data_IF_388594826988
#
_entry.id   IF_388594826988
#
_cell.length_a   1.000
_cell.length_b   1.000
_cell.length_c   1.000
_cell.angle_alpha   90.00
_cell.angle_beta   90.00
_cell.angle_gamma   90.00
#
_symmetry.space_group_name_H-M   'P 1'
#
loop_
_entity.id
_entity.type
_entity.pdbx_description
1 polymer ?
#
# COMPACT_ATOMS: atom_id res chain seq x y z
N UNK A 1 -2.95 -5.53 -36.05
CA UNK A 1 -3.43 -6.51 -35.81
C UNK A 1 -3.65 -8.29 -34.79
N UNK A 2 -2.55 -7.72 -33.67
CA UNK A 2 -2.72 -9.23 -33.01
C UNK A 2 -3.45 -8.48 -31.63
N UNK A 3 -4.40 -8.21 -31.17
CA UNK A 3 -4.80 -8.27 -29.87
C UNK A 3 -4.24 -9.14 -29.04
N UNK A 4 -3.99 -8.78 -27.88
CA UNK A 4 -2.81 -9.66 -27.36
C UNK A 4 -4.02 -10.01 -26.38
N UNK A 5 -5.06 -11.39 -26.34
CA UNK A 5 -5.94 -11.36 -25.37
C UNK A 5 -5.05 -11.54 -23.63
N UNK A 6 -5.74 -11.10 -23.07
CA UNK A 6 -5.57 -11.45 -21.09
C UNK A 6 -5.75 -12.78 -21.26
N UNK A 7 -4.27 -13.29 -20.84
CA UNK A 7 -4.80 -15.01 -20.37
C UNK A 7 -6.10 -14.96 -19.42
N UNK A 8 -7.43 -15.45 -19.54
CA UNK A 8 -8.05 -16.02 -18.49
C UNK A 8 -8.34 -17.18 -18.10
N UNK A 9 -7.88 -17.92 -18.54
CA UNK A 9 -7.91 -19.30 -18.72
C UNK A 9 -7.36 -20.23 -17.66
N UNK A 10 -6.13 -19.33 -16.75
CA UNK A 10 -5.39 -19.91 -15.90
C UNK A 10 -5.35 -19.14 -14.85
N UNK A 11 -5.50 -20.05 -12.71
CA UNK A 11 -5.45 -19.41 -12.31
C UNK A 11 -4.48 -18.45 -12.29
N UNK A 12 -5.12 -17.02 -11.36
CA UNK A 12 -3.94 -15.43 -10.97
C UNK A 12 -3.67 -16.31 -9.79
N UNK A 13 -2.54 -16.32 -9.82
CA UNK A 13 -1.89 -16.03 -8.02
C UNK A 13 -0.27 -15.22 -8.22
N UNK A 14 -0.40 -14.51 -8.98
CA UNK A 14 0.50 -13.23 -9.15
C UNK A 14 0.25 -12.18 -8.17
N UNK A 15 1.12 -11.91 -7.38
CA UNK A 15 1.08 -10.20 -6.62
C UNK A 15 2.26 -9.37 -7.06
N UNK A 16 1.66 -8.71 -7.48
CA UNK A 16 3.18 -7.51 -8.07
C UNK A 16 3.02 -6.52 -6.49
N UNK A 17 4.15 -6.65 -6.41
CA UNK A 17 4.24 -5.06 -4.87
C UNK A 17 5.64 -4.74 -5.53
N UNK A 18 5.29 -2.80 -5.62
CA UNK A 18 6.19 -2.14 -4.87
C UNK A 18 7.11 -2.24 -3.68
N UNK A 19 8.50 -1.74 -4.18
CA UNK A 19 8.90 -1.07 -3.09
C UNK A 19 9.20 0.39 -3.20
N UNK A 20 8.85 0.63 -2.40
CA UNK A 20 9.18 2.92 -1.92
C UNK A 20 10.17 2.82 -0.76
N UNK A 21 10.92 3.51 -1.16
CA UNK A 21 11.75 4.65 -0.81
C UNK A 21 11.20 6.03 -0.84
N UNK A 22 10.82 6.74 0.85
CA UNK A 22 10.73 8.19 0.33
C UNK A 22 10.72 8.88 1.90
N UNK A 23 10.97 10.15 2.23
CA UNK A 23 11.44 10.73 3.37
C UNK A 23 9.64 11.66 3.68
N UNK A 24 9.53 11.19 5.01
CA UNK A 24 8.37 11.83 5.67
C UNK A 24 8.34 12.71 6.90
N UNK A 25 8.41 13.36 6.63
CA UNK A 25 8.97 14.89 7.56
C UNK A 25 10.57 13.95 7.97
N UNK A 26 10.86 13.88 9.36
CA UNK A 26 12.27 13.45 9.85
C UNK A 26 12.63 11.89 9.99
N UNK A 27 11.23 10.96 9.20
CA UNK A 27 11.76 9.69 8.95
C UNK A 27 11.95 9.15 7.41
N UNK A 28 12.80 8.95 7.14
CA UNK A 28 13.21 7.61 6.17
C UNK A 28 12.49 6.43 5.97
N UNK A 29 11.72 6.27 5.57
CA UNK A 29 10.21 5.24 5.21
C UNK A 29 11.42 4.07 4.09
N UNK A 30 11.09 3.02 4.25
CA UNK A 30 11.26 1.84 3.16
C UNK A 30 9.91 1.43 3.59
N UNK A 31 8.78 0.70 2.20
CA UNK A 31 7.80 -0.53 2.62
C UNK A 31 7.18 -0.96 1.51
N UNK A 32 6.76 -2.15 1.48
CA UNK A 32 6.58 -2.32 0.26
C UNK A 32 4.87 -1.95 0.15
N UNK A 33 4.36 -2.40 -1.37
CA UNK A 33 2.54 -1.93 -1.74
C UNK A 33 2.45 -3.00 -2.39
N UNK A 34 1.24 -3.23 -2.37
CA UNK A 34 0.18 -4.16 -3.75
C UNK A 34 0.17 -2.97 -4.33
N UNK A 35 0.61 -3.27 -5.94
CA UNK A 35 -0.07 -2.46 -6.65
C UNK A 35 -0.91 -3.58 -8.16
N UNK A 36 -1.58 -2.60 -8.94
CA UNK A 36 -2.62 -3.28 -9.99
C UNK A 36 -1.86 -3.45 -11.26
N UNK A 37 -0.97 -2.83 -11.57
CA UNK A 37 0.21 -3.00 -12.69
C UNK A 37 0.32 -1.50 -13.16
N UNK A 38 0.89 -1.43 -14.17
CA UNK A 38 1.10 -0.26 -14.83
C UNK A 38 0.77 0.62 -16.10
N UNK A 39 0.69 1.28 -16.50
CA UNK A 39 0.61 2.08 -18.26
C UNK A 39 1.85 2.19 -18.80
N UNK A 40 2.17 0.80 -20.05
CA UNK A 40 3.09 1.28 -20.39
C UNK A 40 2.66 1.13 -21.67
N UNK A 41 3.39 1.50 -23.05
CA UNK A 41 2.84 1.82 -24.09
C UNK A 41 4.22 0.04 -25.12
N UNK A 42 5.14 0.19 -24.18
CA UNK A 42 5.94 -0.95 -24.08
C UNK A 42 5.51 -2.59 -23.46
N UNK A 43 5.11 -3.93 -24.08
CA UNK A 43 4.97 -4.89 -23.55
C UNK A 43 5.83 -5.76 -22.47
N UNK A 44 7.23 -5.35 -22.90
CA UNK A 44 8.75 -5.22 -22.06
C UNK A 44 9.23 -4.46 -21.21
N UNK A 45 9.01 -4.49 -19.93
CA UNK A 45 9.57 -3.53 -18.78
C UNK A 45 10.62 -4.29 -18.41
N UNK A 46 11.97 -3.46 -18.20
CA UNK A 46 13.43 -3.98 -17.30
C UNK A 46 12.61 -3.94 -16.10
N UNK A 47 12.86 -4.52 -15.39
CA UNK A 47 12.21 -4.67 -14.12
C UNK A 47 13.74 -4.72 -13.15
N UNK A 48 14.79 -4.72 -13.72
CA UNK A 48 15.95 -4.57 -12.86
C UNK A 48 16.73 -2.79 -13.57
N UNK A 49 16.05 -1.93 -14.28
CA UNK A 49 16.59 -0.56 -14.45
C UNK A 49 15.64 0.28 -13.44
N UNK A 50 15.50 0.57 -12.59
CA UNK A 50 15.29 1.47 -11.36
C UNK A 50 15.01 2.90 -12.00
N UNK A 51 15.81 3.42 -12.89
CA UNK A 51 15.47 5.14 -14.05
C UNK A 51 14.15 4.38 -14.40
N UNK A 52 14.21 3.27 -15.34
CA UNK A 52 12.92 2.49 -16.15
C UNK A 52 11.58 2.70 -14.66
N UNK A 53 11.80 1.84 -14.00
CA UNK A 53 10.87 1.57 -13.05
C UNK A 53 10.18 3.28 -12.88
N UNK A 54 10.90 3.84 -12.23
CA UNK A 54 10.70 4.95 -11.55
C UNK A 54 10.09 6.29 -12.56
N UNK A 55 10.09 5.95 -13.69
CA UNK A 55 9.09 6.68 -14.44
C UNK A 55 7.72 5.87 -15.21
N UNK A 56 8.03 4.85 -14.33
CA UNK A 56 6.47 4.18 -14.96
C UNK A 56 5.05 4.80 -13.92
N UNK A 57 3.79 4.40 -14.69
CA UNK A 57 2.62 5.48 -13.99
C UNK A 57 1.91 3.84 -13.51
N UNK A 58 1.92 3.77 -11.82
CA UNK A 58 1.23 2.64 -11.74
C UNK A 58 -0.33 2.61 -11.62
N UNK A 59 -0.96 1.91 -11.50
CA UNK A 59 -2.44 2.11 -11.29
C UNK A 59 -2.62 0.74 -9.87
N UNK A 60 -4.37 1.07 -9.92
CA UNK A 60 -4.68 0.27 -8.73
C UNK A 60 -5.96 -0.40 -9.30
N UNK A 61 -6.13 -1.89 -9.41
CA UNK A 61 -7.87 -2.19 -9.64
C UNK A 61 -8.62 -2.43 -8.46
N UNK A 62 -10.07 -2.18 -8.59
CA UNK A 62 -10.70 -2.24 -7.40
C UNK A 62 -12.10 -2.88 -8.67
N UNK A 63 -12.75 -3.86 -7.91
CA UNK A 63 -13.87 -4.71 -8.13
C UNK A 63 -14.99 -4.02 -6.99
N UNK A 64 -16.22 -3.55 -7.54
CA UNK A 64 -17.69 -3.09 -6.38
C UNK A 64 -18.60 -3.69 -7.37
N UNK A 65 -19.32 -4.10 -6.59
CA UNK A 65 -21.01 -4.66 -6.89
C UNK A 65 -22.25 -3.36 -7.40
N UNK A 66 -22.71 -3.30 -8.43
CA UNK A 66 -23.56 -2.50 -8.96
C UNK A 66 -24.82 -1.85 -8.05
N UNK A 67 -24.88 -2.69 -7.02
CA UNK A 67 -25.96 -2.12 -5.86
C UNK A 67 -25.11 -1.27 -4.99
N UNK A 68 -23.92 -1.21 -4.85
CA UNK A 68 -22.76 -0.32 -4.33
C UNK A 68 -22.42 0.89 -4.94
N UNK A 69 -23.05 1.29 -6.11
CA UNK A 69 -22.43 2.23 -7.03
C UNK A 69 -23.84 3.43 -6.84
N UNK A 70 -23.14 4.23 -6.26
CA UNK A 70 -23.79 6.00 -6.56
C UNK A 70 -23.25 6.63 -7.83
N UNK A 71 -23.84 7.21 -9.05
CA UNK A 71 -23.25 7.82 -10.31
C UNK A 71 -22.08 8.11 -10.65
N UNK A 72 -20.82 8.27 -9.11
CA UNK A 72 -19.85 8.33 -9.62
C UNK A 72 -18.81 7.60 -8.16
N UNK A 73 -18.03 6.85 -9.06
CA UNK A 73 -17.23 5.18 -8.13
C UNK A 73 -15.98 6.24 -6.91
N UNK A 74 -15.98 7.83 -6.74
CA UNK A 74 -15.41 8.23 -6.32
C UNK A 74 -16.13 9.07 -5.40
N UNK A 75 -17.10 8.82 -5.10
CA UNK A 75 -18.48 8.66 -3.76
C UNK A 75 -18.32 7.46 -2.88
N UNK A 76 -18.14 6.08 -3.69
CA UNK A 76 -17.58 4.83 -3.08
C UNK A 76 -17.21 5.21 -1.59
N UNK A 77 -17.74 4.86 -0.27
CA UNK A 77 -17.43 5.14 0.98
C UNK A 77 -16.09 4.30 1.08
N UNK A 78 -15.43 3.52 0.17
CA UNK A 78 -13.90 2.95 0.37
C UNK A 78 -13.21 3.83 -0.51
N UNK A 79 -13.43 4.95 -0.92
CA UNK A 79 -12.85 5.90 -1.75
C UNK A 79 -12.01 6.48 -0.96
N UNK A 80 -11.71 6.92 0.10
CA UNK A 80 -11.17 7.24 1.07
C UNK A 80 -9.95 6.52 1.29
N UNK A 81 -9.91 4.90 1.29
CA UNK A 81 -8.83 3.66 1.62
C UNK A 81 -8.62 3.52 0.71
N UNK A 82 -8.83 3.77 -1.04
CA UNK A 82 -8.41 3.97 -2.05
C UNK A 82 -7.28 5.21 -2.01
N UNK A 83 -7.71 6.15 -1.39
CA UNK A 83 -6.67 7.26 -1.97
C UNK A 83 -5.69 7.19 -1.01
N UNK A 84 -5.42 6.55 0.44
CA UNK A 84 -4.75 6.78 0.83
C UNK A 84 -3.38 5.66 0.60
N UNK A 85 -3.65 4.30 0.25
CA UNK A 85 -3.04 3.24 -0.60
C UNK A 85 -2.31 3.80 -2.05
N UNK A 86 -2.94 4.86 -2.47
CA UNK A 86 -2.82 5.26 -4.38
C UNK A 86 -1.98 6.44 -3.67
N UNK A 87 -1.84 7.30 -2.26
CA UNK A 87 -1.13 7.98 -2.13
C UNK A 87 0.27 7.71 -1.73
N UNK A 88 0.05 6.64 -1.09
CA UNK A 88 1.23 6.03 -0.05
C UNK A 88 2.26 5.27 -1.26
N UNK A 89 1.45 4.71 -1.86
CA UNK A 89 2.31 4.34 -3.02
C UNK A 89 2.46 4.27 -4.39
N UNK A 90 2.25 5.71 -4.47
CA UNK A 90 2.34 6.80 -5.73
C UNK A 90 1.84 6.09 -7.27
N UNK A 91 0.77 5.25 -6.66
CA UNK A 91 -0.16 4.98 -7.64
C UNK A 91 -1.35 6.52 -8.65
N UNK A 92 -1.22 6.75 -9.60
CA UNK A 92 -1.76 7.98 -10.43
C UNK A 92 -3.00 7.47 -10.82
N UNK A 93 -3.66 6.14 -11.07
CA UNK A 93 -4.75 5.90 -11.39
C UNK A 93 -5.41 4.67 -10.80
N UNK A 94 -6.73 5.04 -10.87
CA UNK A 94 -7.86 3.65 -10.02
C UNK A 94 -8.59 3.30 -11.16
N UNK A 95 -8.29 2.36 -11.77
CA UNK A 95 -9.35 1.13 -12.83
C UNK A 95 -10.13 0.84 -11.91
N UNK A 96 -11.80 0.61 -11.94
CA UNK A 96 -12.65 0.31 -11.04
C UNK A 96 -13.93 -0.39 -11.94
N UNK A 97 -13.67 -1.62 -11.89
CA UNK A 97 -14.90 -2.48 -12.64
C UNK A 97 -16.04 -2.58 -11.89
N UNK A 98 -17.29 -2.48 -12.27
CA UNK A 98 -18.58 -2.48 -11.40
C UNK A 98 -19.33 -4.09 -12.08
N UNK A 99 -19.37 -4.51 -10.97
CA UNK A 99 -19.62 -6.22 -11.12
C UNK A 99 -21.30 -6.03 -11.02
N UNK A 100 -22.00 -6.93 -11.67
CA UNK A 100 -23.14 -6.67 -11.52
C UNK A 100 -23.66 -8.55 -10.51
N UNK A 101 -25.03 -9.07 -10.92
CA UNK A 101 -25.56 -10.13 -9.78
C UNK A 101 -24.63 -11.49 -10.43
N UNK A 102 -24.76 -11.31 -11.99
CA UNK A 102 -24.22 -12.62 -12.18
C UNK A 102 -22.28 -12.76 -12.54
N UNK A 103 -21.54 -11.69 -11.36
CA UNK A 103 -20.28 -11.97 -11.84
C UNK A 103 -19.90 -11.44 -12.66
N UNK A 104 -20.54 -10.14 -13.34
CA UNK A 104 -19.73 -10.16 -14.95
C UNK A 104 -19.76 -8.85 -14.87
N UNK A 105 -18.57 -7.77 -15.06
CA UNK A 105 -18.34 -6.57 -15.24
C UNK A 105 -19.00 -6.03 -17.23
N UNK A 106 -20.34 -5.75 -17.03
CA UNK A 106 -20.45 -4.93 -18.27
C UNK A 106 -20.04 -3.96 -18.63
N UNK A 107 -19.63 -2.99 -17.82
CA UNK A 107 -19.38 -1.34 -18.11
C UNK A 107 -18.07 -1.24 -18.46
N UNK A 108 -17.51 -0.22 -18.85
CA UNK A 108 -16.15 -0.12 -19.13
C UNK A 108 -15.92 0.36 -17.97
N UNK A 109 -14.39 -0.14 -17.75
CA UNK A 109 -13.86 0.12 -16.59
C UNK A 109 -13.94 1.29 -16.30
N UNK A 110 -13.68 2.16 -15.36
CA UNK A 110 -13.87 3.57 -15.18
C UNK A 110 -12.29 3.38 -14.32
N UNK A 111 -11.67 4.73 -15.21
CA UNK A 111 -10.27 5.26 -14.73
C UNK A 111 -10.22 6.26 -14.53
N UNK A 112 -10.07 6.34 -13.16
CA UNK A 112 -9.97 8.17 -12.14
C UNK A 112 -8.81 8.21 -11.80
N UNK A 113 -8.50 9.65 -11.56
CA UNK A 113 -7.16 9.79 -11.02
C UNK A 113 -7.61 9.79 -9.40
N UNK A 114 -6.13 9.19 -8.75
CA UNK A 114 -6.60 9.09 -6.97
C UNK A 114 -6.35 10.39 -6.57
N UNK A 115 -6.12 11.56 -6.90
CA UNK A 115 -5.88 12.82 -6.85
C UNK A 115 -7.36 13.66 -7.13
N UNK A 116 -8.25 12.85 -7.57
CA UNK A 116 -9.36 13.68 -7.69
C UNK A 116 -10.55 13.48 -6.77
N UNK A 117 -10.26 12.02 -6.00
CA UNK A 117 -11.17 11.21 -4.46
C UNK A 117 -10.88 12.43 -3.36
N UNK A 118 -9.59 13.04 -3.07
CA UNK A 118 -9.29 14.19 -2.03
C UNK A 118 -9.87 14.94 -2.36
N UNK A 119 -10.24 15.86 -3.70
CA UNK A 119 -10.86 17.09 -3.86
C UNK A 119 -12.64 16.57 -3.87
N UNK A 120 -13.30 15.78 -4.43
CA UNK A 120 -14.78 16.03 -4.42
C UNK A 120 -15.18 15.44 -2.60
N UNK A 121 -14.65 14.86 -1.59
CA UNK A 121 -14.81 14.45 -0.45
C UNK A 121 -14.22 15.53 0.39
N UNK A 122 -13.45 16.47 -0.07
CA UNK A 122 -12.98 17.47 0.88
C UNK A 122 -12.07 16.80 1.78
N UNK A 123 -11.67 15.56 1.81
CA UNK A 123 -10.58 14.55 2.58
C UNK A 123 -9.51 15.42 2.72
N UNK A 124 -8.86 15.34 3.92
CA UNK A 124 -7.82 16.40 4.40
C UNK A 124 -6.44 15.67 4.76
N UNK A 125 -5.95 15.12 3.94
CA UNK A 125 -4.78 14.17 4.31
C UNK A 125 -3.82 14.48 4.82
N UNK A 126 -3.65 16.08 4.87
CA UNK A 126 -2.65 16.12 6.07
C UNK A 126 -2.95 15.85 7.19
N UNK A 127 -4.41 15.46 7.88
CA UNK A 127 -4.79 14.84 8.77
C UNK A 127 -3.92 13.77 9.17
N UNK A 128 -4.35 12.78 7.95
CA UNK A 128 -4.27 11.77 8.43
C UNK A 128 -2.20 10.70 8.07
N UNK A 129 -1.56 12.04 7.42
CA UNK A 129 -0.74 11.78 7.20
C UNK A 129 -0.06 12.35 8.55
N UNK A 130 -0.65 13.54 9.03
CA UNK A 130 -0.34 13.88 10.52
C UNK A 130 -0.33 12.82 11.31
N UNK A 131 -1.54 12.08 11.27
CA UNK A 131 -1.86 11.04 12.43
C UNK A 131 -0.44 9.69 12.15
N UNK A 132 -0.24 9.34 11.18
CA UNK A 132 0.97 8.66 10.63
C UNK A 132 2.03 9.05 11.37
N UNK A 133 2.46 9.92 10.95
CA UNK A 133 4.00 11.09 11.51
C UNK A 133 3.73 11.14 13.06
N UNK A 134 2.54 10.82 13.39
CA UNK A 134 2.41 10.77 15.10
C UNK A 134 3.08 9.66 16.09
N UNK A 135 2.44 8.35 14.84
CA UNK A 135 2.20 6.76 15.29
C UNK A 135 3.93 7.01 15.06
N UNK A 136 4.48 7.32 14.00
CA UNK A 136 6.31 6.96 13.82
C UNK A 136 7.14 7.24 15.02
N UNK A 137 6.43 9.11 15.09
CA UNK A 137 7.22 9.72 16.50
C UNK A 137 7.30 8.92 17.25
N UNK A 138 6.01 8.15 17.93
CA UNK A 138 5.82 7.28 18.97
C UNK A 138 6.43 6.12 19.21
N UNK A 139 6.90 5.42 17.89
CA UNK A 139 7.48 4.52 17.76
C UNK A 139 8.95 4.63 17.92
N UNK A 140 9.39 5.46 16.96
CA UNK A 140 10.66 6.20 17.71
C UNK A 140 11.09 5.60 19.03
N UNK A 141 10.18 6.64 19.75
CA UNK A 141 10.59 7.32 20.81
C UNK A 141 10.46 5.70 21.89
N UNK A 142 9.57 5.14 21.99
CA UNK A 142 9.83 4.01 22.59
C UNK A 142 10.83 2.95 22.51
N UNK A 143 11.19 3.07 21.20
CA UNK A 143 11.89 1.73 20.70
C UNK A 143 13.82 2.65 20.28
N UNK A 144 13.61 3.77 20.85
CA UNK A 144 15.46 4.50 20.28
C UNK A 144 16.36 3.68 21.02
N UNK A 145 16.12 3.30 22.10
CA UNK A 145 17.52 2.51 23.27
C UNK A 145 17.49 0.81 23.11
N UNK A 146 16.43 0.46 21.67
CA UNK A 146 16.30 -0.96 21.80
C UNK A 146 17.15 -1.53 20.45
N UNK A 147 18.53 -2.01 20.40
CA UNK A 147 19.22 -2.54 19.93
C UNK A 147 19.14 -4.00 20.25
N UNK A 148 17.91 -4.67 19.83
CA UNK A 148 17.36 -6.55 19.76
C UNK A 148 16.49 -6.67 18.98
N UNK A 149 16.87 -7.74 17.71
CA UNK A 149 15.92 -7.93 16.90
C UNK A 149 14.89 -8.85 17.25
N UNK A 150 15.16 -9.45 18.35
CA UNK A 150 13.93 -10.17 19.26
C UNK A 150 13.03 -9.87 19.77
N UNK A 151 13.60 -8.39 20.15
CA UNK A 151 12.19 -7.62 20.80
C UNK A 151 11.27 -6.94 20.26
N UNK A 152 10.49 -7.04 20.33
CA UNK A 152 8.92 -6.88 20.07
C UNK A 152 7.60 -6.00 20.48
N UNK A 153 7.65 -4.97 20.37
CA UNK A 153 6.44 -3.92 20.78
C UNK A 153 5.21 -4.11 20.25
N UNK A 154 3.92 -4.08 20.39
CA UNK A 154 2.90 -4.65 20.15
C UNK A 154 2.57 -3.11 20.19
N UNK A 155 1.75 -2.30 19.59
CA UNK A 155 0.94 -0.82 19.64
C UNK A 155 -0.45 -1.32 19.21
N UNK A 156 -1.07 -1.40 19.68
CA UNK A 156 -2.33 -1.54 19.99
C UNK A 156 -3.47 0.25 19.71
N UNK A 157 -4.37 0.42 18.61
CA UNK A 157 -4.93 1.53 19.37
C UNK A 157 -6.41 0.74 19.68
N UNK A 158 -6.82 1.52 20.62
CA UNK A 158 -8.10 1.07 21.72
C UNK A 158 -9.07 2.43 21.64
N UNK A 159 -9.84 2.19 20.45
CA UNK A 159 -11.19 3.02 19.83
C UNK A 159 -11.56 3.97 21.51
N UNK A 160 -11.78 2.88 21.92
CA UNK A 160 -12.75 3.44 22.92
C UNK A 160 -12.44 4.69 23.74
N UNK A 161 -11.26 4.34 23.83
CA UNK A 161 -10.16 4.92 25.41
C UNK A 161 -9.50 5.82 24.50
N UNK A 162 -9.76 5.98 22.81
CA UNK A 162 -8.83 6.99 22.37
C UNK A 162 -7.15 7.05 22.18
N UNK A 163 -6.70 6.17 22.81
CA UNK A 163 -5.48 5.58 23.15
C UNK A 163 -4.48 4.69 22.18
N UNK A 164 -3.23 4.30 22.67
CA UNK A 164 -2.73 3.53 22.01
C UNK A 164 -1.92 2.57 23.24
N UNK A 165 -2.30 1.81 23.26
CA UNK A 165 -1.89 0.62 24.36
C UNK A 165 -0.40 0.14 23.79
N UNK A 166 0.52 -0.10 24.82
CA UNK A 166 1.48 -1.03 24.35
C UNK A 166 2.28 -2.27 24.82
N UNK A 167 2.33 -3.24 24.53
CA UNK A 167 2.90 -4.33 25.36
C UNK A 167 4.33 -4.79 24.44
N UNK A 168 5.30 -4.65 25.55
CA UNK A 168 6.50 -5.18 25.38
C UNK A 168 6.95 -6.96 25.53
N UNK A 169 7.34 -7.20 24.19
CA UNK A 169 7.65 -8.47 24.54
C UNK A 169 9.33 -9.18 24.45
N UNK A 170 10.10 -9.11 25.23
CA UNK A 170 11.57 -9.29 25.18
C UNK A 170 12.05 -10.66 25.21
N UNK A 171 12.98 -11.01 24.42
CA UNK A 171 13.73 -11.95 24.10
C UNK A 171 12.84 -12.49 22.45
N UNK A 172 13.75 -13.56 22.49
CA UNK A 172 13.17 -14.19 21.20
C UNK A 172 11.95 -15.13 21.42
N UNK A 173 10.54 -14.79 21.15
CA UNK A 173 9.09 -15.46 21.52
C UNK A 173 8.33 -15.36 20.05
N UNK A 174 7.16 -15.91 20.15
CA UNK A 174 6.45 -16.11 19.06
C UNK A 174 5.51 -15.26 18.58
N UNK A 175 5.94 -13.86 18.76
CA UNK A 175 5.49 -12.67 18.58
C UNK A 175 6.59 -11.79 17.94
N UNK A 176 8.30 -12.49 17.59
CA UNK A 176 9.51 -12.33 17.08
C UNK A 176 9.14 -12.31 15.17
N UNK A 177 9.37 -11.31 14.14
CA UNK A 177 9.11 -11.63 13.20
C UNK A 177 9.68 -11.42 11.91
N UNK A 178 10.99 -10.73 12.69
CA UNK A 178 12.32 -11.22 11.77
C UNK A 178 12.77 -12.55 11.72
N UNK A 179 12.89 -12.98 10.35
CA UNK A 179 13.71 -14.24 10.28
C UNK A 179 15.71 -14.40 10.51
N UNK A 180 15.92 -15.54 10.87
CA UNK A 180 17.03 -15.57 11.69
C UNK A 180 17.89 -15.75 10.47
N UNK A 181 17.76 -15.81 9.19
CA UNK A 181 18.40 -15.38 8.08
C UNK A 181 18.30 -14.26 7.59
N UNK A 182 17.28 -13.23 7.59
CA UNK A 182 17.64 -11.68 7.69
C UNK A 182 18.97 -11.17 8.61
N UNK A 183 18.54 -11.41 9.93
CA UNK A 183 19.21 -11.20 11.23
C UNK A 183 20.28 -11.70 10.71
N UNK A 184 20.75 -12.56 10.45
CA UNK A 184 22.18 -13.31 10.75
C UNK A 184 22.65 -12.26 9.23
N UNK A 185 22.20 -11.83 8.11
CA UNK A 185 22.34 -10.99 7.07
C UNK A 185 22.58 -9.57 7.48
N UNK A 186 21.59 -8.90 8.26
CA UNK A 186 21.85 -7.79 8.64
C UNK A 186 23.33 -7.63 9.31
N UNK A 187 23.44 -8.58 10.28
CA UNK A 187 24.91 -8.64 11.16
C UNK A 187 26.22 -8.69 10.25
N UNK A 188 26.15 -9.03 8.96
CA UNK A 188 27.49 -8.93 8.85
C UNK A 188 27.35 -8.04 7.77
N UNK A 189 26.51 -7.03 7.19
CA UNK A 189 26.38 -6.22 6.89
C UNK A 189 27.11 -4.55 8.09
N UNK A 190 26.62 -4.82 9.43
CA UNK A 190 26.81 -3.51 10.06
C UNK A 190 28.30 -4.23 11.10
N UNK A 191 28.81 -4.94 11.09
CA UNK A 191 29.86 -5.19 11.79
C UNK A 191 30.75 -4.71 11.00
N UNK A 192 31.21 -4.34 10.13
CA UNK A 192 32.15 -3.28 9.08
C UNK A 192 31.95 -2.04 9.44
#
# INVERSE_FOLDING_TARGET
NTDSDTTTDTPVNDLVYGIFKTVMKDFHLIYSAKIGGVISKHKNINTHDMDEINKLTFIETKLIKENSFEDDILYHPKSFLWFLQGYLANIKHICVGVMDENHTVHTPVQVKQIKDIAKIREWRPDIYIGFLHTILKLIEKTMRHVDCPYTVYEFRYVFTENCIKLKKHNGKSEQSFLSEDYIKKCKQYTTE
#
